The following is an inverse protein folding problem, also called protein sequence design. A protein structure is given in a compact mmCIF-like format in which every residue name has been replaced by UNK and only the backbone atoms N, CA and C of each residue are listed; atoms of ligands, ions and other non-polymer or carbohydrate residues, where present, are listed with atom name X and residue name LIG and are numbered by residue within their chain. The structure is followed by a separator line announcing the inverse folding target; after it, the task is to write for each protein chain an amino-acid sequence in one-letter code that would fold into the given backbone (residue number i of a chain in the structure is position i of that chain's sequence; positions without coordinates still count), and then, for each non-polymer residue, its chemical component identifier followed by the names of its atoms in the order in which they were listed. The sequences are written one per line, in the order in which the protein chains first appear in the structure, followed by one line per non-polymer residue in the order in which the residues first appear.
data_IF_747485568131
#
_entry.id   IF_747485568131
#
_cell.length_a   1.000
_cell.length_b   1.000
_cell.length_c   1.000
_cell.angle_alpha   90.00
_cell.angle_beta   90.00
_cell.angle_gamma   90.00
#
_symmetry.space_group_name_H-M   'P 1'
#
loop_
_entity.id
_entity.type
_entity.pdbx_description
1 polymer ?
#
# COMPACT_ATOMS: atom_id res chain seq x y z
N UNK A 1 35.98 16.61 4.12
CA UNK A 1 35.29 15.82 3.07
C UNK A 1 35.45 14.48 3.35
N UNK A 2 34.52 13.85 3.92
CA UNK A 2 33.95 12.51 3.84
C UNK A 2 33.40 12.51 2.85
N UNK A 3 34.04 11.21 1.85
CA UNK A 3 33.05 10.50 1.15
C UNK A 3 31.85 9.85 1.48
N UNK A 4 31.27 10.31 1.39
CA UNK A 4 29.56 9.10 1.64
C UNK A 4 29.46 8.33 1.03
N UNK A 5 30.00 6.91 1.09
CA UNK A 5 29.42 5.80 0.50
C UNK A 5 28.28 5.80 0.06
N UNK A 6 27.71 6.01 -0.84
CA UNK A 6 26.63 5.67 -1.77
C UNK A 6 26.92 3.89 -1.91
N UNK A 7 26.02 3.34 -1.11
CA UNK A 7 25.25 1.98 -0.98
C UNK A 7 24.73 2.17 -1.81
N UNK A 8 24.72 1.07 -3.25
CA UNK A 8 23.93 1.29 -4.47
C UNK A 8 23.04 -0.12 -3.74
N UNK A 9 21.84 0.63 -3.85
CA UNK A 9 20.36 -0.37 -3.09
C UNK A 9 20.28 -1.52 -4.17
N UNK A 10 20.67 -1.10 -5.61
CA UNK A 10 20.67 -2.45 -6.13
C UNK A 10 20.92 -3.84 -6.07
N UNK A 11 22.43 -3.93 -5.25
CA UNK A 11 23.13 -4.88 -4.52
C UNK A 11 22.54 -5.65 -3.38
N UNK A 12 22.06 -4.81 -2.61
CA UNK A 12 21.11 -5.46 -1.47
C UNK A 12 19.91 -6.54 -1.97
N UNK A 13 19.43 -5.86 -2.80
CA UNK A 13 17.86 -6.49 -3.48
C UNK A 13 18.25 -7.67 -4.20
N UNK A 14 19.53 -7.83 -4.59
CA UNK A 14 19.74 -8.92 -5.39
C UNK A 14 20.08 -9.84 -4.21
N UNK A 15 20.90 -9.45 -3.45
CA UNK A 15 21.23 -10.69 -2.45
C UNK A 15 19.80 -11.08 -1.76
N UNK A 16 19.29 -10.12 -1.42
CA UNK A 16 17.85 -10.61 -0.72
C UNK A 16 17.48 -11.71 -1.83
N UNK A 17 17.15 -11.10 -2.50
CA UNK A 17 16.67 -12.21 -4.08
C UNK A 17 17.15 -13.88 -3.89
N UNK A 18 18.56 -13.45 -4.08
CA UNK A 18 18.69 -14.77 -4.32
C UNK A 18 19.06 -15.59 -3.06
N UNK A 19 18.59 -15.43 -1.71
CA UNK A 19 18.31 -16.24 -0.59
C UNK A 19 17.19 -16.72 -0.50
N UNK A 20 16.20 -16.07 -0.73
CA UNK A 20 14.40 -16.01 -1.13
C UNK A 20 14.10 -17.52 -2.43
N UNK A 21 15.00 -17.28 -3.05
CA UNK A 21 15.00 -17.91 -4.38
C UNK A 21 15.61 -19.97 -3.93
N UNK A 22 16.29 -19.76 -3.02
CA UNK A 22 16.85 -20.82 -2.48
C UNK A 22 15.99 -22.19 -1.99
N UNK A 23 15.35 -21.50 -1.62
CA UNK A 23 14.42 -22.55 -0.68
C UNK A 23 12.77 -23.23 -1.16
N UNK A 24 12.89 -22.64 -2.68
CA UNK A 24 11.90 -23.42 -3.19
C UNK A 24 12.48 -24.47 -3.48
N UNK A 25 12.35 -25.29 -3.83
CA UNK A 25 12.77 -26.63 -4.43
C UNK A 25 12.06 -27.79 -4.42
N UNK A 26 10.30 -27.41 -4.31
CA UNK A 26 9.74 -28.76 -4.86
C UNK A 26 8.61 -28.65 -5.81
N UNK A 27 8.50 -29.43 -6.57
CA UNK A 27 7.77 -29.93 -8.12
C UNK A 27 6.53 -29.02 -7.75
N UNK A 28 6.61 -28.84 -9.23
CA UNK A 28 5.25 -27.19 -9.69
C UNK A 28 3.96 -28.03 -9.32
N UNK A 29 2.76 -27.87 -8.63
CA UNK A 29 1.82 -28.00 -9.10
C UNK A 29 1.12 -27.74 -9.75
N UNK A 30 -0.04 -28.34 -10.78
CA UNK A 30 -0.09 -28.08 -12.08
C UNK A 30 -1.20 -26.88 -12.11
N UNK A 31 -2.12 -26.89 -11.12
CA UNK A 31 -2.91 -25.19 -10.73
C UNK A 31 -2.46 -24.00 -11.04
N UNK A 32 -2.02 -23.30 -11.75
CA UNK A 32 -1.48 -21.86 -11.98
C UNK A 32 -2.09 -20.81 -11.33
N UNK A 33 -3.00 -21.26 -10.47
CA UNK A 33 -3.55 -20.12 -9.37
C UNK A 33 -2.64 -20.15 -8.29
N UNK A 34 -2.37 -18.36 -8.50
CA UNK A 34 -1.23 -17.45 -7.66
C UNK A 34 -1.58 -17.53 -6.38
N UNK A 35 -1.56 -18.34 -5.31
CA UNK A 35 -1.67 -18.40 -4.04
C UNK A 35 -1.54 -17.29 -3.48
N UNK A 36 -2.14 -16.17 -2.82
CA UNK A 36 -1.53 -15.23 -2.38
C UNK A 36 -0.12 -15.35 -0.94
N UNK A 37 -0.13 -16.61 -0.82
CA UNK A 37 1.15 -16.92 0.28
C UNK A 37 2.35 -17.34 -0.61
N UNK A 38 2.34 -17.03 -2.48
CA UNK A 38 3.25 -18.02 -3.07
C UNK A 38 4.30 -16.60 -3.02
N UNK A 39 5.64 -16.29 -3.06
CA UNK A 39 6.81 -16.03 -2.74
C UNK A 39 6.83 -15.06 -3.69
N UNK A 40 6.32 -15.82 -5.32
CA UNK A 40 6.54 -14.96 -6.45
C UNK A 40 5.23 -13.81 -6.55
N UNK A 41 4.02 -13.80 -5.56
CA UNK A 41 2.92 -13.40 -5.19
C UNK A 41 3.60 -11.70 -4.43
N UNK A 42 4.08 -12.27 -3.11
CA UNK A 42 4.48 -11.36 -2.33
C UNK A 42 5.86 -10.49 -3.04
N UNK A 43 6.61 -10.80 -3.50
CA UNK A 43 7.89 -10.33 -4.57
C UNK A 43 6.96 -9.64 -5.18
N UNK A 44 6.27 -9.61 -6.19
CA UNK A 44 5.57 -8.91 -7.43
C UNK A 44 4.40 -7.49 -6.54
N UNK A 45 4.13 -7.80 -5.13
CA UNK A 45 3.61 -6.94 -4.30
C UNK A 45 4.71 -6.01 -3.94
N UNK A 46 5.53 -6.53 -3.85
CA UNK A 46 6.87 -5.56 -2.91
C UNK A 46 7.35 -4.69 -4.07
N UNK A 47 7.72 -5.46 -5.13
CA UNK A 47 8.20 -3.97 -6.31
C UNK A 47 7.08 -3.65 -7.03
N UNK A 48 5.95 -4.08 -6.93
CA UNK A 48 4.73 -2.59 -7.33
C UNK A 48 4.46 -1.86 -6.33
N UNK A 49 4.44 -1.74 -4.74
CA UNK A 49 4.22 -1.02 -4.15
C UNK A 49 5.58 -0.02 -3.83
N UNK A 50 6.43 -0.58 -3.80
CA UNK A 50 7.80 0.17 -3.73
C UNK A 50 7.94 0.82 -4.91
N UNK A 51 8.07 0.57 -6.39
CA UNK A 51 8.50 0.80 -7.33
C UNK A 51 7.43 2.08 -7.23
N UNK A 52 6.10 2.08 -7.25
CA UNK A 52 4.99 3.58 -6.96
C UNK A 52 5.42 4.47 -6.17
N UNK A 53 5.82 4.05 -4.94
CA UNK A 53 6.47 4.93 -3.98
C UNK A 53 7.79 5.49 -4.48
N UNK A 54 8.20 5.57 -4.95
CA UNK A 54 9.93 5.92 -5.44
C UNK A 54 9.54 7.01 -6.74
N UNK A 55 8.50 6.50 -7.55
CA UNK A 55 8.03 7.09 -8.73
C UNK A 55 7.90 8.83 -7.83
N UNK A 56 7.51 9.34 -7.39
CA UNK A 56 6.92 11.03 -6.79
C UNK A 56 8.96 11.30 -6.04
N UNK A 57 9.93 10.65 -5.74
CA UNK A 57 11.11 11.12 -5.90
C UNK A 57 11.93 11.97 -7.16
N UNK A 58 11.33 11.62 -8.77
CA UNK A 58 11.79 12.22 -9.66
C UNK A 58 10.57 12.89 -10.04
N UNK A 59 9.80 12.88 -9.50
CA UNK A 59 7.96 13.95 -10.36
C UNK A 59 7.49 14.37 -8.93
N UNK A 60 7.29 15.58 -8.84
CA UNK A 60 6.78 16.16 -7.27
C UNK A 60 5.33 15.70 -7.11
N UNK A 61 5.07 16.39 -8.41
CA UNK A 61 3.20 16.44 -8.86
C UNK A 61 3.02 14.62 -8.47
N UNK A 62 3.02 13.82 -8.44
CA UNK A 62 3.18 12.33 -7.83
C UNK A 62 3.00 11.47 -6.64
N UNK A 63 3.16 12.81 -6.06
CA UNK A 63 2.91 12.36 -3.95
C UNK A 63 2.05 12.18 -4.36
N UNK A 64 1.36 10.68 -3.40
CA UNK A 64 0.87 10.16 -2.91
C UNK A 64 0.01 9.26 -4.12
N UNK A 65 0.43 9.62 -5.22
CA UNK A 65 -0.26 8.67 -6.56
C UNK A 65 0.65 7.39 -6.37
N UNK A 66 -0.09 6.66 -5.38
CA UNK A 66 0.53 4.94 -5.12
C UNK A 66 -1.03 4.43 -5.16
N UNK A 67 -0.78 3.02 -5.70
CA UNK A 67 -1.86 1.92 -5.04
C UNK A 67 -2.37 1.25 -3.35
N UNK A 68 -1.35 1.91 -3.15
CA UNK A 68 -1.31 1.08 -1.45
C UNK A 68 -2.67 1.73 -0.80
N UNK A 69 -3.56 2.67 -0.63
CA UNK A 69 -4.70 2.64 -0.08
C UNK A 69 -5.74 1.54 -0.62
N UNK A 70 -5.69 1.18 -1.91
CA UNK A 70 -6.59 0.42 -2.72
C UNK A 70 -6.05 -0.89 -2.84
N UNK A 71 -4.93 -1.30 -2.46
CA UNK A 71 -4.37 -2.41 -2.07
C UNK A 71 -5.37 -2.97 -0.60
N UNK A 72 -4.78 -2.15 0.22
CA UNK A 72 -5.95 -2.66 1.71
C UNK A 72 -7.26 -2.49 1.69
N UNK A 73 -7.85 -1.23 0.86
CA UNK A 73 -9.10 -1.44 0.72
C UNK A 73 -9.65 -2.91 0.26
N UNK A 74 -9.30 -2.99 -1.20
CA UNK A 74 -9.46 -4.21 -1.38
C UNK A 74 -9.14 -5.96 -1.05
N UNK A 75 -7.91 -5.48 -0.68
CA UNK A 75 -7.45 -6.81 0.63
C UNK A 75 -8.55 -7.04 1.55
N UNK A 76 -8.79 -5.98 2.30
CA UNK A 76 -10.02 -5.76 3.41
C UNK A 76 -11.28 -6.58 3.28
N UNK A 77 -11.94 -6.41 1.54
CA UNK A 77 -13.55 -6.66 1.22
C UNK A 77 -13.67 -7.69 0.31
N UNK A 78 -11.82 -8.30 -0.24
CA UNK A 78 -11.97 -9.61 -0.74
C UNK A 78 -11.16 -10.72 -0.25
N UNK A 79 -10.40 -10.54 0.48
CA UNK A 79 -9.07 -11.64 1.24
C UNK A 79 -9.95 -12.25 2.24
N UNK A 80 -9.31 -13.25 2.19
CA UNK A 80 -9.26 -13.73 4.24
C UNK A 80 -8.08 -14.10 4.63
N UNK A 81 -8.11 -14.44 5.66
CA UNK A 81 -6.57 -14.50 6.48
C UNK A 81 -5.49 -13.52 6.58
N UNK A 82 -4.86 -14.04 7.51
CA UNK A 82 -3.35 -13.63 7.89
C UNK A 82 -2.79 -12.91 6.87
N UNK A 83 -2.75 -13.42 5.60
CA UNK A 83 -1.75 -12.35 4.78
C UNK A 83 -2.42 -11.14 3.74
N UNK A 84 -3.69 -11.37 3.96
CA UNK A 84 -4.64 -10.19 3.29
C UNK A 84 -3.79 -9.03 3.93
N UNK A 85 -3.89 -8.89 4.89
CA UNK A 85 -3.12 -7.47 5.39
C UNK A 85 -1.56 -7.45 5.60
N UNK A 86 -1.15 -8.87 6.26
CA UNK A 86 0.28 -8.71 6.79
C UNK A 86 1.42 -9.08 5.09
N UNK A 87 0.68 -9.01 4.38
CA UNK A 87 1.59 -9.03 3.53
C UNK A 87 2.01 -7.77 2.87
N UNK A 88 1.01 -6.83 2.81
CA UNK A 88 0.97 -5.89 1.95
C UNK A 88 1.43 -4.35 2.83
N UNK A 89 1.23 -5.26 4.38
CA UNK A 89 1.96 -4.23 5.39
C UNK A 89 3.57 -4.21 5.46
N UNK A 90 4.07 -5.83 5.41
CA UNK A 90 5.34 -5.75 5.13
C UNK A 90 6.21 -5.21 4.32
N UNK A 91 5.31 -5.03 2.82
CA UNK A 91 5.73 -4.61 1.77
C UNK A 91 5.85 -3.15 1.53
N UNK A 92 4.71 -2.77 2.40
CA UNK A 92 5.03 -1.13 2.85
C UNK A 92 6.13 -0.76 3.51
N UNK A 93 6.02 -1.29 5.12
CA UNK A 93 7.31 -1.67 5.91
C UNK A 93 8.75 -1.36 5.51
N UNK A 94 9.05 -2.64 4.49
CA UNK A 94 9.81 -2.15 4.15
C UNK A 94 10.08 -1.14 2.85
N UNK A 95 9.41 -1.20 1.84
CA UNK A 95 9.59 -0.24 1.19
C UNK A 95 9.76 1.24 1.68
N UNK A 96 9.17 1.89 3.03
CA UNK A 96 9.58 2.94 4.00
C UNK A 96 10.57 3.04 4.36
N UNK A 97 11.41 2.23 4.73
CA UNK A 97 13.00 1.67 4.83
C UNK A 97 13.68 2.31 3.93
N UNK A 98 13.28 1.95 3.10
CA UNK A 98 14.36 2.45 1.87
C UNK A 98 14.17 3.86 1.14
N UNK A 99 12.44 4.18 1.35
CA UNK A 99 12.55 5.59 0.96
C UNK A 99 13.14 6.55 2.27
N UNK A 100 12.88 6.00 3.22
CA UNK A 100 13.42 7.64 4.36
C UNK A 100 14.88 7.30 4.17
N UNK A 101 15.69 6.29 3.70
CA UNK A 101 16.97 6.25 3.63
C UNK A 101 17.34 6.87 2.11
N UNK A 102 16.42 7.04 0.78
CA UNK A 102 16.52 7.70 -0.12
C UNK A 102 16.52 9.51 0.22
N UNK A 103 15.19 9.64 1.27
CA UNK A 103 15.19 10.89 1.53
C UNK A 103 16.64 11.32 2.78
N UNK A 104 17.43 10.83 3.24
CA UNK A 104 18.21 10.87 3.92
C UNK A 104 17.94 10.90 5.15
N UNK A 105 16.59 10.28 5.79
CA UNK A 105 16.39 10.25 6.82
C UNK A 105 16.69 8.61 7.80
N UNK A 106 16.44 8.82 9.10
CA UNK A 106 16.45 7.63 9.81
C UNK A 106 15.45 6.67 9.28
N UNK A 107 16.10 5.76 8.87
CA UNK A 107 15.51 4.02 8.69
C UNK A 107 14.17 3.88 9.67
N UNK A 108 13.87 3.98 10.89
CA UNK A 108 12.76 4.23 11.64
C UNK A 108 12.20 5.59 11.82
N UNK A 109 11.23 5.85 11.43
CA UNK A 109 10.58 7.13 11.81
C UNK A 109 9.34 7.28 12.54
N UNK A 110 8.84 7.76 13.37
CA UNK A 110 7.31 7.55 14.26
C UNK A 110 6.17 8.01 13.20
N UNK A 111 6.95 8.29 11.89
CA UNK A 111 5.66 8.77 10.82
C UNK A 111 4.97 6.82 10.84
N UNK A 112 6.16 6.28 10.37
CA UNK A 112 5.96 4.80 9.66
C UNK A 112 5.04 4.39 10.74
N UNK A 113 4.50 4.26 11.60
CA UNK A 113 4.07 3.83 12.70
C UNK A 113 2.32 4.11 12.55
N UNK A 114 2.46 5.51 12.44
CA UNK A 114 0.93 6.58 11.74
C UNK A 114 1.13 5.87 10.39
N UNK A 115 1.64 5.53 9.53
CA UNK A 115 1.29 5.19 8.27
C UNK A 115 0.76 3.76 8.34
N UNK A 116 1.63 3.11 9.07
CA UNK A 116 0.95 1.63 9.10
C UNK A 116 -0.70 1.52 9.75
N UNK A 117 -0.68 1.87 10.66
CA UNK A 117 -1.98 2.00 11.35
C UNK A 117 -3.15 2.60 10.99
N UNK A 118 -3.16 3.14 9.75
CA UNK A 118 -3.72 4.34 8.86
C UNK A 118 -3.91 3.57 7.80
N UNK A 119 -2.82 2.09 7.56
CA UNK A 119 -3.40 1.62 6.09
C UNK A 119 -4.03 0.46 7.22
N UNK A 120 -3.92 0.05 8.65
CA UNK A 120 -5.07 -1.18 8.95
C UNK A 120 -6.54 -0.95 8.81
N UNK A 121 -6.35 0.61 9.58
CA UNK A 121 -7.98 1.19 9.73
C UNK A 121 -8.76 0.90 8.30
N UNK A 122 -8.04 1.57 6.63
CA UNK A 122 -8.47 1.32 6.03
C UNK A 122 -8.45 0.09 5.54
N UNK A 123 -7.83 -1.33 6.14
CA UNK A 123 -7.95 -2.58 5.59
C UNK A 123 -9.54 -3.00 6.62
N UNK A 124 -9.23 -2.40 7.82
CA UNK A 124 -10.82 -2.65 8.55
C UNK A 124 -12.30 -2.17 7.80
N UNK A 125 -12.24 -0.66 7.02
CA UNK A 125 -13.05 -0.13 6.48
C UNK A 125 -13.35 -1.17 5.21
N UNK A 126 -12.53 -1.93 5.00
CA UNK A 126 -12.50 -2.73 3.39
C UNK A 126 -13.53 -4.26 4.18
N UNK A 127 -13.01 -4.67 4.91
CA UNK A 127 -13.99 -5.84 5.97
C UNK A 127 -15.09 -5.43 6.03
N UNK A 128 -15.47 -3.91 6.58
CA UNK A 128 -16.64 -3.13 6.96
C UNK A 128 -17.15 -3.06 5.56
N UNK A 129 -17.52 -2.83 4.57
CA UNK A 129 -17.54 -2.42 3.05
C UNK A 129 -18.01 -4.28 2.97
N UNK A 130 -17.13 -5.00 2.48
CA UNK A 130 -17.23 -6.36 2.30
C UNK A 130 -17.38 -6.28 0.70
N UNK A 131 -17.90 -7.52 -0.10
CA UNK A 131 -17.06 -7.69 -1.65
C UNK A 131 -18.85 -7.19 -2.16
N UNK A 132 -18.29 -5.83 -2.67
CA UNK A 132 -19.75 -5.39 -3.01
C UNK A 132 -19.29 -5.47 -4.62
N UNK A 133 -21.07 -5.44 -5.36
CA UNK A 133 -21.13 -5.33 -6.58
C UNK A 133 -21.36 -4.32 -7.44
N UNK A 134 -21.34 -3.17 -6.38
CA UNK A 134 -22.16 -1.74 -6.59
C UNK A 134 -20.90 -1.10 -6.58
N UNK A 135 -20.81 -0.27 -7.76
CA UNK A 135 -19.44 0.61 -8.30
C UNK A 135 -19.40 1.41 -7.00
N UNK A 136 -20.30 2.26 -6.79
CA UNK A 136 -20.30 3.36 -5.93
C UNK A 136 -20.14 3.13 -4.77
N UNK A 137 -20.54 2.10 -4.06
CA UNK A 137 -19.72 1.77 -3.00
C UNK A 137 -18.51 1.66 -2.86
N UNK A 138 -17.92 1.04 -3.68
CA UNK A 138 -16.29 1.00 -3.77
C UNK A 138 -15.43 2.25 -3.84
N UNK A 139 -16.50 3.19 -4.68
CA UNK A 139 -15.70 4.61 -5.26
C UNK A 139 -15.99 5.21 -3.81
N UNK A 140 -17.09 4.95 -3.08
CA UNK A 140 -17.06 5.41 -1.79
C UNK A 140 -16.13 5.43 -0.43
N UNK A 141 -15.86 3.80 -0.66
CA UNK A 141 -14.47 3.55 0.27
C UNK A 141 -13.62 3.96 0.14
N UNK A 142 -13.20 3.82 -1.30
CA UNK A 142 -11.81 4.61 -2.03
C UNK A 142 -11.79 6.43 -1.41
N UNK A 143 -13.06 6.71 -1.46
CA UNK A 143 -12.70 8.44 -1.28
C UNK A 143 -13.12 8.28 -0.05
N UNK A 144 -13.83 7.45 1.11
CA UNK A 144 -13.19 7.55 2.07
C UNK A 144 -11.90 7.11 2.39
N UNK A 145 -11.05 6.32 2.23
CA UNK A 145 -9.86 5.62 2.70
C UNK A 145 -8.83 6.65 2.55
N UNK A 146 -8.97 7.67 1.34
CA UNK A 146 -7.96 8.77 1.13
C UNK A 146 -8.54 9.98 2.13
N UNK A 147 -9.11 10.03 2.45
CA UNK A 147 -9.84 11.40 3.78
C UNK A 147 -9.49 10.56 4.44
N UNK A 148 -10.09 9.48 5.33
CA UNK A 148 -9.01 8.85 6.37
C UNK A 148 -7.93 8.74 6.60
N UNK A 149 -6.54 8.08 5.19
CA UNK A 149 -5.81 8.13 5.38
C UNK A 149 -4.72 9.69 5.84
N UNK A 150 -5.71 10.64 4.85
CA UNK A 150 -5.28 12.16 4.89
C UNK A 150 -5.22 12.53 6.31
N UNK A 151 -6.40 12.63 7.03
CA UNK A 151 -7.24 13.10 8.32
C UNK A 151 -6.16 12.68 9.04
N UNK A 152 -5.46 11.49 9.45
CA UNK A 152 -4.62 10.85 10.20
C UNK A 152 -3.31 10.99 10.10
N UNK A 153 -2.66 11.41 8.93
CA UNK A 153 -1.44 11.63 8.28
C UNK A 153 -0.56 13.12 9.15
N UNK A 154 -2.32 13.68 8.44
CA UNK A 154 -1.45 15.15 8.71
C UNK A 154 -2.11 15.66 9.77
N UNK A 155 -3.08 15.38 10.84
CA UNK A 155 -2.79 15.24 11.96
C UNK A 155 -1.68 15.11 12.87
N UNK A 156 -1.19 13.75 12.83
CA UNK A 156 -0.19 13.09 13.06
C UNK A 156 1.05 14.27 13.05
N UNK A 157 1.05 14.78 11.77
CA UNK A 157 2.07 15.82 11.39
C UNK A 157 1.94 17.27 11.86
N UNK A 158 0.52 17.57 12.34
CA UNK A 158 0.24 18.63 13.20
C UNK A 158 0.93 18.54 14.86
N UNK A 159 0.81 16.96 15.21
CA UNK A 159 1.04 16.87 16.27
C UNK A 159 3.11 16.84 16.52
N UNK A 160 3.02 16.41 15.68
CA UNK A 160 4.91 15.96 15.84
C UNK A 160 5.24 17.23 15.21
N UNK A 161 5.46 18.05 14.38
CA UNK A 161 6.23 18.73 13.81
C UNK A 161 6.02 20.64 14.85
N UNK A 162 7.14 21.13 14.83
CA UNK A 162 6.93 22.30 15.67
C UNK A 162 6.53 23.69 14.87
N UNK A 163 6.54 23.18 13.58
CA UNK A 163 6.28 24.16 12.88
C UNK A 163 4.85 24.71 12.70
N UNK A 164 3.87 23.93 13.07
CA UNK A 164 2.35 24.00 13.27
C UNK A 164 2.35 24.80 14.59
N UNK A 165 1.29 25.56 14.44
CA UNK A 165 0.54 26.18 15.98
C UNK A 165 -0.16 25.56 16.30
N UNK A 166 -0.41 24.76 17.73
CA UNK A 166 -0.98 23.68 18.35
C UNK A 166 -2.40 24.34 18.67
N UNK A 167 -3.31 24.78 17.51
CA UNK A 167 -4.58 25.43 17.53
C UNK A 167 -5.29 24.54 16.64
N UNK A 168 -6.49 25.04 16.60
CA UNK A 168 -7.48 24.42 15.44
C UNK A 168 -7.39 25.38 14.48
N UNK A 169 -7.02 26.09 14.47
CA UNK A 169 -6.66 26.78 13.11
C UNK A 169 -4.99 26.27 12.31
N UNK A 170 -4.06 25.61 13.05
CA UNK A 170 -3.11 24.80 12.70
C UNK A 170 -3.02 24.01 12.51
N UNK A 171 -4.20 23.13 13.14
CA UNK A 171 -4.60 21.64 12.32
C UNK A 171 -5.56 21.69 10.94
N UNK A 172 -6.02 22.78 10.81
CA UNK A 172 -7.22 22.96 9.41
C UNK A 172 -5.92 23.27 8.20
N UNK A 173 -4.89 24.57 8.91
CA UNK A 173 -3.80 24.36 8.08
C UNK A 173 -2.99 23.48 7.82
N UNK A 174 -2.49 22.27 8.67
CA UNK A 174 -2.43 21.18 8.26
C UNK A 174 -2.64 20.20 7.55
N UNK A 175 -4.26 19.98 7.44
CA UNK A 175 -4.82 19.27 6.44
C UNK A 175 -5.32 19.77 5.35
N UNK A 176 -4.90 20.95 5.04
CA UNK A 176 -5.45 21.93 3.66
C UNK A 176 -3.75 22.12 3.05
N UNK A 177 -3.02 23.29 3.51
CA UNK A 177 -2.10 23.81 3.06
C UNK A 177 -0.63 23.53 3.39
N UNK A 178 -0.53 22.71 4.83
CA UNK A 178 0.07 22.05 5.15
C UNK A 178 1.64 22.98 5.30
N UNK A 179 2.76 22.54 5.38
CA UNK A 179 3.26 23.13 6.08
C UNK A 179 3.99 24.28 5.23
N UNK A 180 4.26 26.08 5.62
CA UNK A 180 4.65 26.68 4.58
C UNK A 180 6.15 26.55 3.83
N UNK A 181 5.86 26.46 2.38
CA UNK A 181 7.15 25.92 1.56
C UNK A 181 7.57 24.89 0.98
N UNK A 182 6.18 23.90 1.84
CA UNK A 182 6.39 22.64 1.00
C UNK A 182 4.98 22.65 0.14
N UNK A 183 4.98 21.49 -0.68
CA UNK A 183 3.85 21.03 -1.68
C UNK A 183 2.51 21.34 -0.68
N UNK A 184 1.27 22.02 -0.88
CA UNK A 184 0.09 21.72 0.04
C UNK A 184 -0.62 20.92 0.24
N UNK A 185 -1.05 20.57 1.55
CA UNK A 185 -1.34 19.19 2.11
C UNK A 185 -2.72 18.42 0.57
N UNK A 186 -3.63 19.48 0.28
CA UNK A 186 -4.53 19.33 -0.15
C UNK A 186 -4.01 18.50 -1.47
N UNK A 187 -2.69 18.90 -2.04
CA UNK A 187 -2.48 17.86 -3.63
C UNK A 187 -2.08 16.75 -2.91
N UNK A 188 -1.54 16.48 -1.74
CA UNK A 188 -1.38 14.72 -1.66
C UNK A 188 -2.91 14.32 -1.49
N UNK A 189 -3.99 14.70 -0.89
CA UNK A 189 -5.32 13.63 -0.82
C UNK A 189 -6.01 14.16 -2.42
N UNK A 190 -5.75 14.96 -3.44
CA UNK A 190 -6.43 14.75 -4.19
C UNK A 190 -6.02 13.84 -5.08
N UNK A 191 -4.46 13.48 -5.25
CA UNK A 191 -3.84 12.59 -5.56
C UNK A 191 -4.30 10.94 -4.88
N UNK A 192 -4.24 11.30 -3.77
CA UNK A 192 -4.32 9.97 -3.64
C UNK A 192 -6.15 9.38 -3.42
N UNK A 193 -7.04 10.61 -3.27
CA UNK A 193 -8.42 9.89 -4.06
C UNK A 193 -8.19 9.50 -5.52
N UNK A 194 -7.77 9.99 -6.22
CA UNK A 194 -7.26 9.49 -7.89
C UNK A 194 -7.20 8.69 -7.94
N UNK A 195 -5.23 8.23 -7.16
CA UNK A 195 -5.01 7.02 -7.49
C UNK A 195 -5.52 5.63 -6.90
N UNK A 196 -6.40 5.74 -5.38
CA UNK A 196 -7.19 5.14 -4.78
C UNK A 196 -8.51 4.18 -5.46
N UNK A 197 -9.27 5.37 -5.99
CA UNK A 197 -10.37 5.30 -7.12
C UNK A 197 -10.06 4.44 -7.92
N UNK A 198 -8.40 4.87 -9.03
CA UNK A 198 -7.85 4.53 -10.13
C UNK A 198 -7.64 2.65 -9.53
N UNK A 199 -6.77 2.66 -8.80
CA UNK A 199 -6.08 0.90 -8.91
C UNK A 199 -7.40 0.13 -7.84
N UNK A 200 -8.22 0.94 -7.22
CA UNK A 200 -10.10 0.26 -6.65
C UNK A 200 -10.49 -0.30 -7.61
N UNK A 201 -10.77 0.38 -8.81
CA UNK A 201 -11.37 -0.19 -9.79
C UNK A 201 -10.91 -0.93 -10.82
N UNK A 202 -9.36 -0.46 -11.10
CA UNK A 202 -8.37 -1.83 -11.92
C UNK A 202 -8.34 -3.31 -10.79
N UNK A 203 -7.80 -3.33 -9.59
CA UNK A 203 -7.93 -4.07 -9.02
C UNK A 203 -9.22 -5.03 -8.72
N UNK A 204 -10.51 -4.53 -8.85
CA UNK A 204 -11.92 -4.88 -8.63
C UNK A 204 -12.10 -5.23 -10.02
N UNK A 205 -11.67 -5.06 -11.38
CA UNK A 205 -12.06 -5.63 -12.80
C UNK A 205 -10.92 -7.03 -12.61
N UNK A 206 -9.35 -6.72 -12.30
CA UNK A 206 -8.82 -7.92 -12.81
C UNK A 206 -9.32 -9.03 -11.50
N UNK A 207 -9.59 -8.66 -10.31
CA UNK A 207 -10.22 -9.84 -9.58
C UNK A 207 -11.66 -10.38 -10.41
N UNK A 208 -12.66 -9.59 -10.98
CA UNK A 208 -13.83 -10.51 -11.68
C UNK A 208 -13.29 -11.21 -12.79
N UNK A 209 -12.16 -10.95 -13.26
CA UNK A 209 -11.22 -11.83 -14.76
C UNK A 209 -11.53 -13.42 -14.42
N UNK A 210 -11.17 -13.37 -13.02
CA UNK A 210 -10.84 -15.06 -12.72
C UNK A 210 -11.87 -15.78 -13.10
N UNK A 211 -11.90 -16.47 -13.34
CA UNK A 211 -13.11 -17.70 -14.10
C UNK A 211 -13.37 -18.60 -12.71
N UNK A 212 -14.80 -18.25 -12.87
CA UNK A 212 -15.15 -18.82 -11.67
C UNK A 212 -14.85 -20.49 -11.65
N UNK A 213 -14.22 -21.03 -10.57
CA UNK A 213 -13.75 -22.42 -10.67
C UNK A 213 -14.83 -23.36 -10.71
N UNK A 214 -15.63 -23.52 -11.61
CA UNK A 214 -17.09 -24.86 -12.09
C UNK A 214 -16.65 -26.06 -10.68
N UNK A 215 -17.23 -26.27 -9.35
CA UNK A 215 -17.37 -26.80 -8.90
C UNK A 215 -17.01 -28.49 -9.71
N UNK A 216 -16.02 -29.19 -9.69
CA UNK A 216 -15.86 -30.77 -10.51
C UNK A 216 -16.92 -31.11 -9.54
N UNK A 217 -18.14 -31.74 -10.56
CA UNK A 217 -19.05 -32.99 -10.07
C UNK A 217 -18.11 -33.89 -9.39
N UNK A 218 -17.97 -34.71 -8.50
CA UNK A 218 -17.58 -35.43 -7.73
C UNK A 218 -19.06 -36.92 -8.90
N UNK A 219 -18.70 -37.32 -9.46
CA UNK A 219 -18.60 -38.12 -10.30
C UNK A 219 -18.72 -39.74 -8.74
N UNK A 220 -20.23 -39.59 -8.40
CA UNK A 220 -20.09 -41.19 -7.28
C UNK A 220 -20.58 -42.26 -8.50
N UNK A 221 -19.08 -42.66 -8.29
CA UNK A 221 -18.81 -44.20 -8.83
C UNK A 221 -19.50 -44.92 -7.82
N UNK A 222 -21.24 -45.16 -8.46
CA UNK A 222 -21.85 -46.31 -7.70
C UNK A 222 -21.06 -47.64 -8.27
N UNK A 223 -21.01 -48.16 -7.36
CA UNK A 223 -20.80 -50.08 -7.28
C UNK A 223 -21.57 -50.12 -6.22
#
# INVERSE_FOLDING_TARGET
MQKQARIEPFLFFSYCFTKIMSISHSSPPSDASISPKSPLFLFGLLVFIGFSRYLPLDHSDFFNFSPTLAIFLIAGSYLRGIWSWTAPLCAVFVSDLFLNAAYGMNWLEPYMMITCLSYLVIFGLGKWIGPTRKLTFLAGGAIGSAVLFHIITCSFSWIANPAYIKSVGGLLQAWTFGEPGFTPAYMFLKNSVLSTLFFSFALRWAISLKPAQIPHAQTKTAS
#
